data_IF_134165576108
#
_entry.id   IF_134165576108
#
_cell.length_a   1.000
_cell.length_b   1.000
_cell.length_c   1.000
_cell.angle_alpha   90.00
_cell.angle_beta   90.00
_cell.angle_gamma   90.00
#
_symmetry.space_group_name_H-M   'P 1'
#
loop_
_entity.id
_entity.type
_entity.pdbx_description
1 polymer ?
#
# COMPACT_ATOMS: atom_id res chain seq x y z
N UNK A 1 -0.16 -9.63 -10.27
CA UNK A 1 0.06 -9.25 -8.54
C UNK A 1 -0.40 -9.69 -7.72
N UNK A 2 -0.58 -9.01 -6.48
CA UNK A 2 -1.26 -9.66 -5.34
C UNK A 2 -0.73 -8.86 -4.09
N UNK A 3 -2.22 -9.07 -3.11
CA UNK A 3 -1.29 -8.58 -1.78
C UNK A 3 -1.19 -9.43 -0.86
N UNK A 4 -0.87 -9.20 0.14
CA UNK A 4 -0.53 -10.09 1.29
C UNK A 4 -0.73 -9.45 2.72
N UNK A 5 -1.86 -9.52 3.49
CA UNK A 5 -2.18 -9.05 4.57
C UNK A 5 -1.60 -9.87 6.49
N UNK A 6 -1.39 -8.59 7.21
CA UNK A 6 -1.14 -9.00 8.33
C UNK A 6 -1.59 -10.13 9.33
N UNK A 7 -1.34 -11.01 10.03
CA UNK A 7 -2.54 -11.54 10.62
C UNK A 7 -3.20 -10.32 11.93
N UNK A 8 -4.28 -10.63 12.10
CA UNK A 8 -5.05 -9.52 13.41
C UNK A 8 -4.71 -9.02 13.71
N UNK A 9 -3.43 -9.87 14.95
CA UNK A 9 -2.29 -9.73 16.09
C UNK A 9 -1.41 -8.96 15.77
N UNK A 10 -0.83 -8.65 14.31
CA UNK A 10 -0.02 -8.05 14.25
C UNK A 10 -0.04 -6.60 13.53
N UNK A 11 -1.39 -6.30 13.10
CA UNK A 11 -2.46 -5.05 13.15
C UNK A 11 -2.63 -3.87 14.44
N UNK A 12 -1.36 -3.18 14.33
CA UNK A 12 -0.86 -1.94 15.57
C UNK A 12 -2.06 -1.33 15.87
N UNK A 13 -2.88 -1.80 17.20
CA UNK A 13 -3.60 -1.82 18.13
C UNK A 13 -4.36 -0.21 17.73
N UNK A 14 -3.68 0.82 17.33
CA UNK A 14 -4.33 1.92 17.00
C UNK A 14 -4.93 2.28 15.82
N UNK A 15 -4.45 1.34 15.00
CA UNK A 15 -5.55 1.33 13.82
C UNK A 15 -7.03 0.33 14.19
N UNK A 16 -6.94 0.05 14.72
CA UNK A 16 -8.73 -0.52 15.41
C UNK A 16 -9.13 0.45 16.28
N UNK A 17 -8.67 0.99 17.32
CA UNK A 17 -8.63 2.33 17.99
C UNK A 17 -10.06 3.01 17.59
N UNK A 18 -9.28 3.58 16.22
CA UNK A 18 -9.10 4.94 16.16
C UNK A 18 -10.09 4.91 14.35
N UNK A 19 -10.41 3.30 14.43
CA UNK A 19 -11.29 2.68 13.14
C UNK A 19 -10.73 3.08 12.02
N UNK A 20 -9.50 3.07 11.94
CA UNK A 20 -8.85 3.23 10.37
C UNK A 20 -8.52 2.11 9.77
N UNK A 21 -7.86 0.42 9.84
CA UNK A 21 -7.81 -0.51 9.57
C UNK A 21 -7.89 -1.54 10.66
N UNK A 22 -8.62 -2.84 10.17
CA UNK A 22 -8.45 -4.39 11.73
C UNK A 22 -8.85 -5.10 10.38
N UNK A 23 -8.67 -6.33 10.60
CA UNK A 23 -8.96 -7.63 10.14
C UNK A 23 -9.91 -8.40 11.57
N UNK A 24 -10.62 -8.81 10.95
CA UNK A 24 -11.28 -9.33 12.23
C UNK A 24 -11.03 -10.46 12.66
N UNK A 25 -10.89 -10.93 13.93
CA UNK A 25 -9.77 -12.15 14.66
C UNK A 25 -10.41 -13.59 13.91
N UNK A 26 -11.40 -13.49 13.34
CA UNK A 26 -11.70 -14.56 12.61
C UNK A 26 -11.44 -15.03 11.22
N UNK A 27 -10.88 -13.77 10.89
CA UNK A 27 -10.20 -13.84 9.13
C UNK A 27 -11.02 -13.38 7.79
N UNK A 28 -12.91 -13.00 8.65
CA UNK A 28 -13.57 -13.23 7.51
C UNK A 28 -13.85 -11.59 6.41
N UNK A 29 -13.37 -11.08 7.18
CA UNK A 29 -13.36 -9.44 6.74
C UNK A 29 -12.33 -8.38 7.10
N UNK A 30 -11.68 -8.03 6.35
CA UNK A 30 -11.07 -6.50 6.64
C UNK A 30 -11.93 -5.70 6.55
N UNK A 31 -11.78 -4.42 7.49
CA UNK A 31 -12.49 -3.18 7.85
C UNK A 31 -11.72 -2.02 7.96
N UNK A 32 -12.24 -0.74 7.59
CA UNK A 32 -11.62 0.34 7.42
C UNK A 32 -13.11 1.44 7.56
N UNK A 33 -13.32 1.92 8.40
CA UNK A 33 -14.46 2.83 8.91
C UNK A 33 -15.73 1.86 8.87
N UNK A 34 -16.38 2.67 7.65
CA UNK A 34 -17.81 1.57 7.98
C UNK A 34 -17.83 0.64 6.94
N UNK A 35 -16.58 0.74 6.05
CA UNK A 35 -16.33 0.16 5.05
C UNK A 35 -15.99 -1.50 5.62
N UNK A 36 -16.48 -2.88 4.53
CA UNK A 36 -15.76 -3.79 5.38
C UNK A 36 -15.45 -4.89 3.54
N UNK A 37 -14.85 -5.70 3.41
CA UNK A 37 -14.74 -6.28 2.31
C UNK A 37 -14.37 -8.23 2.95
N UNK A 38 -15.07 -9.07 2.44
CA UNK A 38 -14.82 -10.24 2.58
C UNK A 38 -13.00 -10.96 2.18
N UNK A 39 -12.22 -11.57 3.27
CA UNK A 39 -11.14 -12.37 3.04
C UNK A 39 -11.36 -13.67 1.98
N UNK A 40 -10.66 -13.90 1.30
CA UNK A 40 -10.48 -15.30 1.13
C UNK A 40 -8.19 -15.22 1.61
N UNK A 41 -8.83 -16.08 2.38
CA UNK A 41 -7.41 -16.17 3.08
C UNK A 41 -6.03 -16.68 2.07
N UNK A 42 -6.46 -17.74 0.85
CA UNK A 42 -5.37 -17.84 0.16
C UNK A 42 -5.26 -17.03 -0.67
N UNK A 43 -5.85 -15.65 -0.37
CA UNK A 43 -5.20 -14.30 -1.11
C UNK A 43 -4.45 -13.69 -0.65
N UNK A 44 -4.94 -13.62 0.73
CA UNK A 44 -3.65 -12.61 1.53
C UNK A 44 -3.01 -12.92 2.34
N UNK A 45 -3.32 -14.26 3.31
CA UNK A 45 -2.30 -14.96 4.70
C UNK A 45 -1.03 -15.69 3.62
N UNK A 46 -0.10 -15.26 4.11
CA UNK A 46 1.37 -16.01 3.81
C UNK A 46 1.35 -17.56 3.40
N UNK A 47 0.79 -18.05 4.39
CA UNK A 47 1.14 -19.46 4.08
C UNK A 47 0.20 -20.30 3.18
N UNK A 48 -1.07 -19.61 3.09
CA UNK A 48 -1.57 -20.33 2.50
C UNK A 48 -1.89 -19.71 1.02
N UNK A 49 -1.05 -18.46 0.71
CA UNK A 49 -0.58 -17.94 -0.83
C UNK A 49 0.29 -18.68 -0.93
N UNK A 50 1.56 -19.64 -0.18
CA UNK A 50 2.46 -20.05 -1.27
C UNK A 50 1.79 -21.58 -1.34
N UNK A 51 1.22 -22.35 -0.42
CA UNK A 51 0.32 -23.41 -0.50
C UNK A 51 -0.39 -23.19 -1.86
N UNK A 52 -1.07 -22.09 -2.29
CA UNK A 52 -1.76 -21.87 -3.70
C UNK A 52 -0.89 -21.96 -4.88
N UNK A 53 -0.03 -20.87 -4.33
CA UNK A 53 0.93 -20.73 -5.36
C UNK A 53 1.66 -21.95 -6.08
N UNK A 54 2.05 -23.14 -5.28
CA UNK A 54 2.78 -24.06 -5.19
C UNK A 54 1.90 -25.04 -5.97
N UNK A 55 0.26 -24.81 -5.67
CA UNK A 55 -0.87 -25.83 -6.56
C UNK A 55 -0.78 -25.20 -8.01
N UNK A 56 -0.64 -24.21 -8.04
CA UNK A 56 -0.94 -23.20 -9.43
C UNK A 56 0.32 -23.22 -10.17
N UNK A 57 1.64 -23.90 -9.77
CA UNK A 57 2.84 -23.50 -10.08
C UNK A 57 3.44 -22.60 -10.35
N UNK A 58 3.22 -21.41 -9.59
CA UNK A 58 3.44 -20.11 -9.73
C UNK A 58 5.20 -19.77 -8.70
N UNK A 59 6.00 -19.59 -9.00
CA UNK A 59 7.25 -19.85 -8.65
C UNK A 59 7.68 -18.45 -7.97
N UNK A 60 7.16 -17.47 -8.30
CA UNK A 60 7.29 -16.24 -7.61
C UNK A 60 6.33 -14.86 -8.07
N UNK A 61 5.76 -14.60 -6.51
CA UNK A 61 4.38 -13.40 -7.55
C UNK A 61 5.39 -11.82 -6.88
N UNK A 62 4.77 -10.89 -7.48
CA UNK A 62 5.26 -9.03 -7.22
C UNK A 62 3.69 -9.11 -6.12
N UNK A 63 4.34 -8.84 -5.02
CA UNK A 63 3.55 -8.11 -3.45
C UNK A 63 3.17 -6.78 -3.68
N UNK A 64 1.59 -6.18 -3.87
CA UNK A 64 1.88 -4.75 -4.02
C UNK A 64 0.90 -4.10 -2.28
N UNK A 65 1.49 -3.19 -1.73
CA UNK A 65 0.96 -2.76 -0.84
C UNK A 65 -0.91 -2.61 -0.86
N UNK A 66 -1.41 -2.82 0.22
CA UNK A 66 -3.31 -2.94 0.20
C UNK A 66 -3.45 -1.61 -0.37
N UNK A 67 -4.34 -1.06 -1.03
CA UNK A 67 -4.69 0.35 -1.38
C UNK A 67 -5.42 0.76 0.03
N UNK A 68 -5.39 0.05 1.02
CA UNK A 68 -6.53 0.67 2.22
C UNK A 68 -6.11 0.84 3.07
N UNK A 69 -4.48 0.68 3.07
CA UNK A 69 -2.86 1.10 3.71
C UNK A 69 -2.13 2.25 3.21
N UNK A 70 -2.76 3.22 2.08
CA UNK A 70 -2.39 4.13 1.56
C UNK A 70 -2.92 5.09 2.34
N UNK A 71 -3.52 4.88 3.58
CA UNK A 71 -3.50 5.86 4.63
C UNK A 71 -4.53 7.62 4.17
N UNK A 72 -4.48 7.19 3.29
CA UNK A 72 -5.87 8.72 2.86
C UNK A 72 -6.57 8.87 3.62
N UNK A 73 -6.48 10.63 3.89
CA UNK A 73 -7.50 10.95 4.88
C UNK A 73 -6.81 10.83 6.54
N UNK A 74 -6.00 9.95 6.92
CA UNK A 74 -5.49 9.84 8.16
C UNK A 74 -5.07 10.89 8.82
N UNK A 75 -5.00 11.40 9.96
CA UNK A 75 -4.58 12.13 10.61
C UNK A 75 -2.24 12.11 10.44
N UNK A 76 -1.46 13.30 10.23
CA UNK A 76 -0.27 12.85 10.18
C UNK A 76 0.64 11.69 10.63
N UNK A 77 0.22 11.74 11.49
CA UNK A 77 0.96 10.70 12.79
C UNK A 77 0.56 9.40 12.33
N UNK A 78 -0.76 9.24 12.20
CA UNK A 78 -1.51 7.27 11.79
C UNK A 78 -1.28 6.99 10.90
N UNK A 79 -1.21 8.61 9.70
CA UNK A 79 -0.27 7.68 8.62
C UNK A 79 1.00 7.75 8.21
N UNK A 80 1.86 8.13 9.33
CA UNK A 80 3.45 7.66 9.43
C UNK A 80 3.06 6.54 9.92
N UNK A 81 3.17 6.10 10.95
CA UNK A 81 3.02 5.09 12.07
C UNK A 81 2.32 3.80 10.57
N UNK A 82 0.84 3.94 10.17
CA UNK A 82 0.73 2.95 9.14
C UNK A 82 1.30 2.50 7.99
N UNK A 83 1.86 3.65 7.43
CA UNK A 83 2.40 3.51 6.45
C UNK A 83 3.85 2.99 6.39
N UNK A 84 4.32 2.69 7.77
CA UNK A 84 5.93 2.27 8.21
C UNK A 84 5.23 0.88 8.65
N UNK A 85 4.58 0.25 8.97
CA UNK A 85 3.94 -0.73 9.61
C UNK A 85 3.94 -1.61 8.41
N UNK A 86 3.42 -0.92 7.52
CA UNK A 86 2.66 -2.03 6.03
C UNK A 86 4.15 -2.24 5.43
N UNK A 87 5.09 -1.01 5.44
CA UNK A 87 6.49 -1.47 4.67
C UNK A 87 7.31 -1.91 5.60
N UNK A 88 7.86 -2.16 6.72
CA UNK A 88 8.23 -2.98 7.17
C UNK A 88 7.70 -4.65 6.94
N UNK A 89 6.51 -4.46 7.47
CA UNK A 89 5.27 -5.87 7.33
C UNK A 89 6.09 -6.41 5.85
N UNK A 90 6.38 -5.70 4.48
CA UNK A 90 6.41 -6.18 3.71
C UNK A 90 7.53 -6.33 3.16
N UNK A 91 8.41 -6.02 3.78
CA UNK A 91 10.32 -5.95 3.98
C UNK A 91 10.11 -7.44 4.44
N UNK A 92 9.62 -7.45 5.75
CA UNK A 92 9.75 -8.77 6.15
C UNK A 92 9.78 -9.92 5.57
N UNK A 93 8.37 -10.05 4.52
CA UNK A 93 7.78 -10.67 3.87
C UNK A 93 8.92 -11.25 2.81
N UNK A 94 9.89 -10.00 2.21
CA UNK A 94 10.40 -10.43 1.23
C UNK A 94 11.44 -10.96 1.37
N UNK A 95 12.12 -10.90 2.66
CA UNK A 95 13.45 -11.09 3.58
C UNK A 95 13.28 -12.89 3.55
N UNK A 96 11.80 -12.96 4.52
CA UNK A 96 11.86 -14.20 4.62
C UNK A 96 11.35 -15.50 3.79
N UNK A 97 11.14 -14.76 2.32
CA UNK A 97 10.90 -15.65 1.03
C UNK A 97 10.84 -14.82 0.03
N UNK A 98 12.65 -14.56 -0.26
CA UNK A 98 13.33 -13.61 -1.46
C UNK A 98 13.22 -14.73 -2.58
N UNK A 99 13.04 -16.13 -2.29
CA UNK A 99 12.48 -16.76 -3.92
C UNK A 99 11.24 -16.55 -4.22
N UNK A 100 10.26 -15.76 -3.04
CA UNK A 100 8.77 -16.29 -3.65
C UNK A 100 8.14 -15.12 -3.88
N UNK A 101 8.70 -13.86 -2.99
CA UNK A 101 7.99 -12.58 -3.35
C UNK A 101 9.07 -11.60 -3.21
N UNK A 102 8.54 -10.62 -4.76
CA UNK A 102 8.98 -9.39 -4.63
C UNK A 102 7.63 -8.03 -4.16
N UNK A 103 8.30 -7.15 -2.56
CA UNK A 103 7.22 -6.88 -2.42
C UNK A 103 7.61 -5.00 -2.52
N UNK A 104 6.34 -4.74 -2.79
CA UNK A 104 6.68 -3.08 -2.73
C UNK A 104 6.34 -2.28 -1.26
N UNK A 105 6.48 -1.18 -1.60
CA UNK A 105 6.33 -0.11 -0.73
C UNK A 105 5.55 1.11 -0.74
N UNK A 106 5.24 1.92 0.27
CA UNK A 106 4.30 2.66 -0.65
C UNK A 106 4.69 3.90 0.53
N UNK A 107 3.88 5.10 -0.49
CA UNK A 107 4.30 6.88 0.47
C UNK A 107 3.34 7.06 0.49
N UNK A 108 2.72 8.34 1.45
CA UNK A 108 1.17 9.16 1.44
C UNK A 108 2.48 10.63 0.16
N UNK A 109 1.83 10.53 -0.47
CA UNK A 109 2.01 12.45 -1.34
C UNK A 109 1.75 13.60 -0.86
N UNK A 110 0.83 13.27 0.19
CA UNK A 110 0.13 14.08 0.65
C UNK A 110 1.18 15.10 2.12
N UNK A 111 2.02 13.97 2.50
CA UNK A 111 2.93 14.23 3.25
C UNK A 111 4.39 14.39 2.80
N UNK A 112 4.95 15.06 1.92
CA UNK A 112 6.00 14.80 0.64
C UNK A 112 7.03 14.58 2.01
N UNK A 113 7.65 15.65 2.90
CA UNK A 113 8.89 15.52 3.27
C UNK A 113 8.77 14.27 4.13
N UNK A 114 7.81 13.70 4.27
CA UNK A 114 7.78 12.07 5.02
C UNK A 114 7.79 11.09 3.74
N UNK A 115 7.24 11.25 3.43
CA UNK A 115 7.50 10.31 2.03
C UNK A 115 8.86 10.21 1.50
N UNK A 116 9.46 11.14 1.10
CA UNK A 116 10.92 11.36 0.90
C UNK A 116 12.34 10.63 1.28
N UNK A 117 11.84 10.56 3.02
CA UNK A 117 12.69 10.28 3.81
C UNK A 117 12.23 8.88 4.03
N UNK A 118 11.08 8.33 3.72
CA UNK A 118 10.10 6.75 3.83
C UNK A 118 10.96 6.07 3.20
N UNK A 119 11.15 7.22 1.21
CA UNK A 119 11.71 5.99 0.43
C UNK A 119 13.07 5.54 0.58
N UNK A 120 14.08 6.89 1.12
CA UNK A 120 15.25 6.61 1.50
C UNK A 120 15.35 4.98 2.49
N UNK A 121 14.34 5.19 3.49
CA UNK A 121 14.81 4.21 4.34
C UNK A 121 14.22 2.32 3.89
N UNK A 122 13.15 2.91 3.31
CA UNK A 122 13.09 1.42 2.30
C UNK A 122 14.11 0.96 1.23
N UNK A 123 14.22 1.89 1.07
CA UNK A 123 15.71 1.56 -0.40
C UNK A 123 16.84 0.91 0.53
N UNK A 124 17.31 1.89 1.27
CA UNK A 124 18.65 1.66 2.47
C UNK A 124 18.66 0.74 3.38
N UNK A 125 17.54 0.81 4.22
CA UNK A 125 17.65 -0.07 5.27
C UNK A 125 16.84 -1.57 5.18
N UNK A 126 15.80 -1.08 4.40
CA UNK A 126 14.80 -2.48 3.96
C UNK A 126 14.89 -3.48 2.95
N UNK A 127 15.92 -2.66 2.08
CA UNK A 127 16.23 -3.22 0.60
C UNK A 127 14.58 -3.95 -0.69
N UNK A 128 13.90 -2.30 -0.58
CA UNK A 128 12.57 -2.30 -1.23
C UNK A 128 12.96 -1.63 -2.98
N UNK A 129 12.46 -2.23 -3.77
CA UNK A 129 12.90 -1.52 -4.84
C UNK A 129 11.48 -0.99 -5.81
N UNK A 130 10.28 -1.42 -5.39
CA UNK A 130 9.15 -1.04 -5.57
C UNK A 130 8.30 -0.66 -5.18
N UNK A 131 8.35 1.01 -5.48
CA UNK A 131 7.81 2.01 -4.67
C UNK A 131 5.63 1.91 -5.33
N UNK A 132 4.99 1.82 -4.25
CA UNK A 132 3.77 2.16 -4.58
C UNK A 132 2.97 3.30 -4.40
N UNK A 133 2.56 3.87 -5.36
CA UNK A 133 1.76 4.96 -5.15
C UNK A 133 0.00 4.89 -5.94
N UNK A 134 -0.74 5.62 -4.77
CA UNK A 134 -1.95 5.85 -5.31
C UNK A 134 -2.12 6.44 -6.75
N UNK A 135 -3.27 5.92 -6.80
CA UNK A 135 -3.47 6.70 -8.71
C UNK A 135 -3.66 8.53 -8.10
N UNK A 136 -4.69 8.43 -6.92
CA UNK A 136 -5.11 9.93 -6.54
C UNK A 136 -5.05 9.84 -5.10
N UNK A 137 -4.79 11.17 -4.50
CA UNK A 137 -4.85 11.16 -2.66
C UNK A 137 -5.19 12.26 -2.25
N UNK A 138 -5.72 12.42 -1.32
CA UNK A 138 -6.34 13.40 -0.24
C UNK A 138 -5.32 14.51 -0.05
N UNK A 139 -5.04 16.11 -0.69
CA UNK A 139 -4.44 16.45 -0.23
C UNK A 139 -4.31 17.39 0.67
N UNK A 140 -3.87 18.29 1.31
CA UNK A 140 -3.65 18.99 2.61
C UNK A 140 -4.99 19.51 3.06
N UNK A 141 -5.88 20.45 1.87
CA UNK A 141 -6.91 21.17 1.48
C UNK A 141 -8.07 20.11 1.79
N UNK A 142 -7.91 19.18 1.90
CA UNK A 142 -9.42 17.89 1.66
C UNK A 142 -9.36 17.78 0.24
N UNK A 143 -8.91 18.13 -0.76
CA UNK A 143 -9.33 18.12 -2.08
C UNK A 143 -8.54 16.82 -2.69
N UNK A 144 -9.41 16.08 -3.60
CA UNK A 144 -8.73 14.95 -4.17
C UNK A 144 -7.89 15.38 -5.79
N UNK A 145 -6.76 14.72 -5.28
CA UNK A 145 -5.47 15.29 -6.78
C UNK A 145 -5.20 13.94 -6.97
N UNK A 146 -4.93 13.51 -8.33
CA UNK A 146 -4.22 12.99 -9.42
C UNK A 146 -3.04 13.16 -9.15
N UNK A 147 -1.92 11.96 -8.70
CA UNK A 147 -0.83 11.50 -8.94
C UNK A 147 -0.29 12.22 -9.81
N UNK A 148 -1.02 12.41 -10.71
CA UNK A 148 -0.46 13.20 -12.34
C UNK A 148 -0.53 14.72 -12.34
N UNK A 149 -1.00 15.04 -11.33
CA UNK A 149 -1.19 16.33 -11.32
C UNK A 149 -0.42 17.45 -10.19
N UNK A 150 -0.15 16.86 -9.05
CA UNK A 150 0.54 17.47 -8.03
C UNK A 150 2.42 17.47 -8.84
N UNK A 151 2.90 18.50 -8.28
CA UNK A 151 4.23 18.41 -8.11
C UNK A 151 4.85 17.44 -7.10
N UNK A 152 4.63 16.31 -7.67
CA UNK A 152 5.63 15.15 -7.05
C UNK A 152 7.02 14.58 -7.55
N UNK A 153 7.55 15.74 -8.26
CA UNK A 153 8.75 15.51 -8.86
C UNK A 153 10.12 15.17 -8.22
N UNK A 154 9.99 16.04 -6.71
CA UNK A 154 10.92 15.19 -5.40
C UNK A 154 10.96 13.52 -5.08
N UNK A 155 9.71 13.36 -5.56
CA UNK A 155 9.39 11.86 -5.39
C UNK A 155 10.08 10.74 -6.39
N UNK A 156 9.57 11.51 -7.77
CA UNK A 156 9.74 11.13 -9.05
C UNK A 156 11.48 11.01 -9.15
N UNK A 157 12.20 12.26 -9.12
CA UNK A 157 13.38 12.56 -8.96
C UNK A 157 14.38 11.24 -7.79
N UNK A 158 13.81 11.14 -6.49
CA UNK A 158 14.08 10.01 -5.80
C UNK A 158 14.00 8.82 -6.16
N UNK A 159 13.02 8.41 -6.64
CA UNK A 159 12.86 6.86 -7.16
C UNK A 159 13.58 6.72 -8.28
N UNK A 160 14.05 7.86 -9.49
CA UNK A 160 15.35 7.73 -10.33
C UNK A 160 16.28 7.22 -10.03
N UNK A 161 16.31 8.18 -8.78
CA UNK A 161 18.23 8.41 -8.15
C UNK A 161 18.70 6.77 -7.39
N UNK A 162 17.35 6.13 -6.83
CA UNK A 162 17.52 4.66 -6.58
C UNK A 162 17.05 3.71 -7.94
N UNK A 163 16.52 4.01 -9.27
CA UNK A 163 16.36 2.99 -10.23
C UNK A 163 14.98 2.18 -9.51
N UNK A 164 13.92 2.76 -8.94
CA UNK A 164 12.89 2.34 -8.34
C UNK A 164 11.78 2.08 -9.49
N UNK A 165 11.16 0.44 -9.24
CA UNK A 165 10.26 0.21 -10.30
C UNK A 165 8.90 1.10 -9.33
N UNK A 166 7.79 1.82 -10.60
CA UNK A 166 6.68 2.56 -9.92
C UNK A 166 6.03 1.75 -9.96
N UNK A 167 5.04 1.21 -9.49
CA UNK A 167 3.14 1.22 -9.75
C UNK A 167 2.52 2.00 -9.38
N UNK A 168 1.36 2.59 -10.24
CA UNK A 168 0.70 3.09 -9.68
C UNK A 168 -0.67 1.98 -9.43
N UNK A 169 -1.64 2.37 -8.30
CA UNK A 169 -2.38 1.50 -7.98
C UNK A 169 -3.83 1.94 -8.20
N UNK A 170 -4.87 2.01 -8.80
CA UNK A 170 -6.17 2.62 -8.52
C UNK A 170 -6.67 2.35 -6.79
N UNK A 171 -7.25 3.74 -6.42
CA UNK A 171 -7.94 3.55 -4.94
C UNK A 171 -8.91 4.59 -5.14
N UNK A 172 -10.09 3.66 -4.36
CA UNK A 172 -11.52 3.88 -4.39
C UNK A 172 -11.97 4.51 -5.75
N UNK A 173 -12.95 3.23 -6.19
CA UNK A 173 -13.70 3.62 -7.36
C UNK A 173 -14.86 4.70 -7.42
N UNK A 174 -15.34 5.20 -6.52
CA UNK A 174 -16.37 5.96 -6.39
C UNK A 174 -15.61 7.58 -6.91
N UNK A 175 -14.54 7.90 -5.97
CA UNK A 175 -13.58 8.85 -6.12
C UNK A 175 -12.87 8.88 -7.23
N UNK A 176 -12.73 7.89 -8.03
CA UNK A 176 -12.38 7.45 -9.48
C UNK A 176 -13.30 8.21 -10.42
N UNK A 177 -14.50 8.16 -9.86
CA UNK A 177 -15.84 8.34 -10.84
C UNK A 177 -15.66 10.00 -10.76
N UNK A 178 -15.19 10.60 -9.59
CA UNK A 178 -15.77 11.87 -9.32
C UNK A 178 -13.77 12.79 -10.30
N UNK A 179 -13.46 12.21 -10.38
CA UNK A 179 -11.97 12.39 -11.19
C UNK A 179 -12.26 12.05 -13.13
N UNK A 180 -12.88 11.11 -13.04
CA UNK A 180 -13.19 10.63 -14.09
C UNK A 180 -13.56 11.84 -15.52
N UNK A 181 -14.44 12.86 -14.66
CA UNK A 181 -15.00 13.81 -15.23
C UNK A 181 -13.90 14.89 -15.80
N UNK A 182 -13.05 14.96 -15.44
CA UNK A 182 -12.22 16.19 -15.32
C UNK A 182 -11.29 15.29 -16.06
N UNK A 183 -10.89 14.04 -16.27
CA UNK A 183 -9.62 13.68 -17.14
C UNK A 183 -10.10 12.26 -18.14
N UNK A 184 -11.67 12.48 -18.62
CA UNK A 184 -12.21 11.92 -19.71
C UNK A 184 -11.14 11.59 -20.72
N UNK A 185 -10.12 12.21 -21.25
CA UNK A 185 -9.66 12.33 -23.04
C UNK A 185 -8.54 11.31 -22.44
N UNK A 186 -8.42 10.17 -21.40
CA UNK A 186 -7.17 8.96 -21.08
C UNK A 186 -7.71 7.80 -21.43
N UNK A 187 -9.25 7.84 -22.59
CA UNK A 187 -9.40 6.44 -22.66
C UNK A 187 -8.83 6.53 -24.81
#
# INVERSE_FOLDING_TARGET
HGHILPEPSQIPRFMKDKNLFWIDEDKKFMRQGDWSRPINSSNFFIKEKIEWMNQHRIDHAVMLCLSQLYCNGWEEQDCIDGIRFQNDFNASIQTDYPQRFTCGFVVQPRYIQHALKEIDRCVNDLGLKLLCLPSHFLNSKGEWLSTAEEDLDPIFELANKYSLAIQIHPYDGEKMIALKNKYWRFH
#
